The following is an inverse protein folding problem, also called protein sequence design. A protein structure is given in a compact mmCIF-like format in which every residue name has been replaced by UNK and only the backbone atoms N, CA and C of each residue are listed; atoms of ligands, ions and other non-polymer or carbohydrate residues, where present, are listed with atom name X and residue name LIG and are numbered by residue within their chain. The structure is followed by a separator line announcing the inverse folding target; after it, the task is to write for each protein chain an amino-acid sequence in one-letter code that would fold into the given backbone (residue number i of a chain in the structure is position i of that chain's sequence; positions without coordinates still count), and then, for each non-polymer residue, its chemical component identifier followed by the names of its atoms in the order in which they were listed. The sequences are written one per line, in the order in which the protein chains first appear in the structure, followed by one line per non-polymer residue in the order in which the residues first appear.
data_IF_604595077254
#
_entry.id   IF_604595077254
#
_cell.length_a   1.000
_cell.length_b   1.000
_cell.length_c   1.000
_cell.angle_alpha   90.00
_cell.angle_beta   90.00
_cell.angle_gamma   90.00
#
_symmetry.space_group_name_H-M   'P 1'
#
loop_
_entity.id
_entity.type
_entity.pdbx_description
1 polymer ?
#
# COMPACT_ATOMS: atom_id res chain seq x y z
N UNK A 1 -2.84 -7.57 -6.59
CA UNK A 1 -3.61 -7.93 -6.02
C UNK A 1 -5.28 -6.95 -6.10
N UNK A 2 -6.15 -7.48 -6.00
CA UNK A 2 -7.56 -6.67 -6.56
C UNK A 2 -7.76 -5.79 -5.28
N UNK A 3 -9.08 -4.97 -5.08
CA UNK A 3 -9.29 -3.85 -3.85
C UNK A 3 -9.89 -4.52 -2.96
N UNK A 4 -10.12 -5.26 -3.06
CA UNK A 4 -10.67 -5.94 -1.65
C UNK A 4 -9.63 -6.59 -0.96
N UNK A 5 -9.11 -7.47 -1.19
CA UNK A 5 -7.69 -7.78 -0.50
C UNK A 5 -6.98 -6.56 0.28
N UNK A 6 -7.01 -5.39 -0.53
CA UNK A 6 -6.31 -4.29 -0.23
C UNK A 6 -6.43 -3.49 0.55
N UNK A 7 -7.96 -3.55 0.84
CA UNK A 7 -8.56 -2.60 1.79
C UNK A 7 -8.66 -3.69 2.94
N UNK A 8 -8.71 -5.15 3.26
CA UNK A 8 -8.35 -5.59 4.09
C UNK A 8 -7.18 -5.35 4.96
N UNK A 9 -6.10 -5.42 3.85
CA UNK A 9 -4.51 -5.13 4.38
C UNK A 9 -4.71 -3.76 5.54
N UNK A 10 -5.13 -3.01 4.94
CA UNK A 10 -5.14 -1.46 5.25
C UNK A 10 -5.92 -1.22 6.64
N UNK A 11 -6.96 -2.05 6.81
CA UNK A 11 -7.92 -2.55 7.56
C UNK A 11 -6.90 -3.32 8.99
N UNK A 12 -6.41 -4.06 8.68
CA UNK A 12 -5.59 -4.90 9.82
C UNK A 12 -4.43 -4.09 9.94
N UNK A 13 -3.75 -3.16 9.08
CA UNK A 13 -2.49 -2.46 9.18
C UNK A 13 -3.07 -1.28 10.23
N UNK A 14 -4.53 -0.82 10.44
CA UNK A 14 -5.03 0.15 10.94
C UNK A 14 -5.17 -0.35 12.53
N UNK A 15 -5.82 -1.56 12.58
CA UNK A 15 -5.67 -2.52 13.80
C UNK A 15 -4.79 -2.73 14.88
N UNK A 16 -3.60 -2.89 14.12
CA UNK A 16 -2.81 -3.08 14.56
C UNK A 16 -1.78 -1.99 14.81
N UNK A 17 -2.34 -0.81 14.73
CA UNK A 17 -1.97 0.52 15.14
C UNK A 17 -0.58 0.82 13.99
N UNK A 18 -0.28 0.02 12.85
CA UNK A 18 0.63 0.44 12.47
C UNK A 18 1.01 1.61 11.68
N UNK A 19 2.44 2.35 11.56
CA UNK A 19 2.71 3.42 11.04
C UNK A 19 2.40 4.00 9.55
N UNK A 20 2.73 3.08 8.91
CA UNK A 20 2.13 3.33 7.35
C UNK A 20 0.92 2.73 7.29
N UNK A 21 0.39 3.42 6.52
CA UNK A 21 -1.21 2.91 6.08
C UNK A 21 -1.73 4.25 5.49
N UNK A 22 -2.98 4.01 4.69
CA UNK A 22 -3.82 5.04 4.41
C UNK A 22 -4.88 5.00 5.00
N UNK A 23 -5.97 5.63 5.45
CA UNK A 23 -7.20 6.17 5.99
C UNK A 23 -8.10 4.98 4.64
N UNK A 24 -8.75 3.50 5.34
CA UNK A 24 -9.68 2.84 4.83
C UNK A 24 -10.99 3.37 3.91
N UNK A 25 -11.49 4.20 4.43
CA UNK A 25 -12.58 5.15 3.90
C UNK A 25 -11.96 5.92 3.19
N UNK A 26 -11.42 6.65 2.72
CA UNK A 26 -10.75 7.38 1.75
C UNK A 26 -9.99 6.67 0.62
N UNK A 27 -9.24 5.63 1.22
CA UNK A 27 -8.96 4.27 0.12
C UNK A 27 -10.32 4.02 -0.79
N UNK A 28 -11.35 3.43 0.09
CA UNK A 28 -12.97 2.88 -0.44
C UNK A 28 -13.57 4.35 -1.62
N UNK A 29 -13.12 5.08 -1.30
CA UNK A 29 -13.80 6.02 -1.59
C UNK A 29 -12.87 6.23 -3.29
N UNK A 30 -11.80 6.29 -3.20
CA UNK A 30 -10.93 7.17 -4.52
C UNK A 30 -10.13 5.58 -5.36
N UNK A 31 -10.03 4.47 -4.73
CA UNK A 31 -9.35 3.18 -5.12
C UNK A 31 -10.66 2.53 -6.49
N UNK A 32 -9.89 2.36 -8.08
CA UNK A 32 -10.64 1.78 -8.56
C UNK A 32 -11.13 0.18 -8.30
N UNK A 33 -11.95 0.20 -8.31
CA UNK A 33 -12.74 -1.12 -7.70
C UNK A 33 -12.50 -2.31 -9.01
N UNK A 34 -11.78 -2.36 -9.64
CA UNK A 34 -11.30 -3.18 -10.65
C UNK A 34 -10.22 -3.58 -10.75
N UNK A 35 -9.38 -2.45 -10.23
CA UNK A 35 -8.42 -2.48 -10.62
C UNK A 35 -7.22 -2.95 -9.66
N UNK A 36 -6.13 -3.28 -10.32
CA UNK A 36 -4.85 -4.05 -9.95
C UNK A 36 -4.02 -3.47 -9.44
N UNK A 37 -3.54 -3.64 -7.99
CA UNK A 37 -2.59 -2.80 -7.02
C UNK A 37 -1.67 -3.34 -6.97
N UNK A 38 -0.14 -3.25 -6.38
CA UNK A 38 1.19 -3.57 -6.70
C UNK A 38 1.55 -3.05 -5.34
N UNK A 39 2.03 -4.15 -4.37
CA UNK A 39 3.27 -3.88 -3.49
C UNK A 39 4.49 -4.24 -3.27
N UNK A 40 5.35 -3.52 -3.51
CA UNK A 40 7.21 -3.68 -3.56
C UNK A 40 7.64 -3.98 -2.17
N UNK A 41 8.49 -4.65 -2.01
CA UNK A 41 8.94 -5.14 -0.15
C UNK A 41 10.02 -3.91 -0.46
N UNK A 42 10.37 -3.29 0.59
CA UNK A 42 10.99 -1.85 0.23
C UNK A 42 12.11 -2.13 1.41
N UNK A 43 11.34 -2.35 2.91
CA UNK A 43 12.66 -2.80 3.81
C UNK A 43 11.79 -3.13 4.97
N UNK A 44 12.57 -3.98 5.69
CA UNK A 44 12.66 -4.44 7.25
C UNK A 44 12.25 -3.46 8.18
N UNK A 45 11.20 -3.25 8.94
CA UNK A 45 11.41 -2.35 10.37
C UNK A 45 11.51 -3.10 11.52
N UNK A 46 12.00 -2.34 12.31
CA UNK A 46 11.68 -3.52 13.70
C UNK A 46 12.11 -2.31 14.87
N UNK A 47 11.08 -2.52 15.53
CA UNK A 47 10.22 -1.46 16.76
C UNK A 47 10.34 -2.57 18.03
N UNK A 48 11.59 -2.81 18.64
CA UNK A 48 11.74 -2.84 19.43
C UNK A 48 10.98 -3.01 20.97
N UNK A 49 10.38 -1.87 21.08
CA UNK A 49 9.26 -1.27 22.44
C UNK A 49 7.92 -2.18 22.27
N UNK A 50 7.61 -2.39 20.75
CA UNK A 50 6.23 -3.33 20.88
C UNK A 50 6.39 -4.78 21.62
N UNK A 51 5.18 -4.57 22.42
CA UNK A 51 4.99 -6.01 23.11
C UNK A 51 4.64 -7.51 22.46
N UNK A 52 3.89 -7.05 21.40
CA UNK A 52 3.62 -8.11 20.26
C UNK A 52 4.53 -9.04 18.94
N UNK A 53 4.98 -9.85 19.26
CA UNK A 53 6.36 -10.54 18.19
C UNK A 53 6.28 -10.26 17.34
N UNK A 54 4.58 -10.34 17.10
CA UNK A 54 4.45 -9.98 15.10
C UNK A 54 4.46 -8.74 14.76
N UNK A 55 4.59 -7.85 15.76
CA UNK A 55 4.55 -6.30 15.23
C UNK A 55 5.69 -5.93 16.02
N UNK A 56 6.91 -6.50 16.73
CA UNK A 56 8.36 -6.10 16.60
C UNK A 56 8.84 -5.83 15.45
N UNK A 57 8.40 -6.72 14.21
CA UNK A 57 9.59 -6.88 13.04
C UNK A 57 7.91 -6.93 11.96
N UNK A 58 8.10 -6.35 10.92
CA UNK A 58 7.03 -5.77 10.30
C UNK A 58 7.76 -5.59 8.85
N UNK A 59 6.95 -5.81 7.67
CA UNK A 59 7.36 -5.08 6.22
C UNK A 59 6.64 -4.21 5.65
N UNK A 60 8.17 -2.70 5.66
CA UNK A 60 7.38 -2.13 5.10
C UNK A 60 7.15 -2.06 3.56
N UNK A 61 5.85 -1.83 2.66
CA UNK A 61 6.13 -2.04 1.56
C UNK A 61 5.46 -0.52 0.94
N UNK A 62 6.32 -0.41 -0.19
CA UNK A 62 5.74 0.55 -1.00
C UNK A 62 4.24 -0.31 -1.91
N UNK A 63 3.01 1.22 -2.62
CA UNK A 63 1.98 0.32 -2.69
C UNK A 63 1.95 1.22 -4.39
N UNK A 64 1.97 0.92 -5.23
CA UNK A 64 1.14 1.29 -6.78
C UNK A 64 -0.75 0.93 -6.12
N UNK A 65 -1.12 2.83 -6.27
CA UNK A 65 -2.39 2.12 -6.31
C UNK A 65 -3.23 2.88 -7.95
N UNK A 66 -4.24 1.98 -7.99
CA UNK A 66 -5.11 2.90 -9.19
C UNK A 66 -6.16 3.52 -8.85
N UNK A 67 -6.28 4.73 -9.15
CA UNK A 67 -7.49 5.19 -8.61
C UNK A 67 -8.56 5.29 -9.19
N UNK A 68 -10.16 5.16 -8.92
CA UNK A 68 -11.12 5.37 -10.15
C UNK A 68 -11.39 6.53 -11.45
N UNK A 69 -10.03 7.52 -11.05
CA UNK A 69 -9.97 8.37 -11.61
C UNK A 69 -9.01 7.89 -13.26
N UNK A 70 -8.63 7.34 -12.97
CA UNK A 70 -7.82 5.83 -13.60
C UNK A 70 -6.07 6.54 -13.53
N UNK A 71 -6.07 7.39 -12.65
CA UNK A 71 -4.53 7.84 -12.23
C UNK A 71 -3.59 6.87 -11.10
N UNK A 72 -2.89 6.57 -11.36
CA UNK A 72 -1.79 6.30 -10.64
C UNK A 72 -0.76 7.41 -9.22
N UNK A 73 -0.93 6.57 -8.11
CA UNK A 73 -0.49 7.03 -6.86
C UNK A 73 0.43 6.30 -6.53
N UNK A 74 0.88 6.65 -5.09
CA UNK A 74 1.81 5.78 -4.30
C UNK A 74 1.33 6.16 -3.28
N UNK A 75 2.18 4.96 -2.12
CA UNK A 75 2.12 4.91 -0.70
C UNK A 75 2.74 4.03 -0.36
N UNK A 76 2.95 4.19 0.84
CA UNK A 76 2.91 2.75 2.13
C UNK A 76 2.53 2.23 3.01
N UNK A 77 2.52 1.21 2.87
CA UNK A 77 1.96 -0.06 3.90
C UNK A 77 3.29 -1.20 5.07
N UNK A 78 2.86 -0.55 6.00
CA UNK A 78 3.44 -1.45 6.99
C UNK A 78 2.60 -2.60 7.41
N UNK A 79 2.89 -4.00 6.74
CA UNK A 79 2.20 -5.16 7.40
C UNK A 79 3.22 -6.29 7.87
N UNK A 80 2.63 -7.13 8.73
CA UNK A 80 3.31 -8.32 8.62
C UNK A 80 3.53 -9.30 8.14
N UNK A 81 4.53 -10.13 8.53
CA UNK A 81 4.82 -11.18 7.09
C UNK A 81 3.71 -11.89 7.04
N UNK A 82 3.04 -12.32 7.84
CA UNK A 82 2.24 -13.55 7.95
C UNK A 82 1.03 -12.84 6.67
N UNK A 83 1.00 -11.63 6.65
CA UNK A 83 -0.32 -10.84 5.83
C UNK A 83 0.26 -10.77 4.41
N UNK A 84 1.98 -11.22 4.31
CA UNK A 84 2.48 -10.77 3.20
C UNK A 84 2.59 -12.09 2.52
N UNK A 85 3.06 -12.72 2.74
CA UNK A 85 3.24 -14.76 2.55
C UNK A 85 2.75 -14.86 1.40
N UNK A 86 0.93 -14.95 1.69
CA UNK A 86 0.06 -15.71 1.25
C UNK A 86 -0.29 -14.73 0.17
N UNK A 87 0.31 -13.19 -0.06
CA UNK A 87 0.07 -12.72 -1.49
C UNK A 87 0.89 -12.99 -2.64
N UNK A 88 -0.40 -13.08 -3.89
CA UNK A 88 0.14 -13.37 -5.01
C UNK A 88 1.72 -12.23 -6.01
N UNK A 89 2.62 -13.47 -5.66
CA UNK A 89 3.49 -13.05 -6.30
C UNK A 89 3.86 -12.63 -7.85
N UNK A 90 4.43 -11.25 -8.55
CA UNK A 90 4.67 -11.02 -9.55
C UNK A 90 4.90 -12.63 -10.54
N UNK A 91 4.04 -12.45 -11.82
CA UNK A 91 4.26 -13.28 -12.69
C UNK A 91 5.23 -13.02 -13.66
N UNK A 92 6.31 -12.16 -13.84
CA UNK A 92 7.23 -11.72 -14.14
C UNK A 92 8.27 -10.90 -13.92
N UNK A 93 9.33 -11.25 -14.07
CA UNK A 93 10.28 -9.61 -13.99
C UNK A 93 10.11 -8.22 -14.69
N UNK A 94 9.80 -8.42 -15.90
CA UNK A 94 9.25 -7.61 -16.68
C UNK A 94 8.08 -6.59 -16.27
N UNK A 95 7.25 -7.02 -15.64
CA UNK A 95 6.12 -6.54 -14.69
C UNK A 95 6.75 -6.03 -13.51
N UNK A 96 7.90 -6.81 -12.93
CA UNK A 96 8.65 -5.87 -11.58
C UNK A 96 8.84 -5.14 -11.91
N UNK A 97 10.00 -5.07 -12.88
CA UNK A 97 10.63 -3.59 -13.33
C UNK A 97 9.45 -2.44 -14.40
N UNK A 98 8.54 -2.81 -14.54
CA UNK A 98 7.68 -2.01 -14.77
C UNK A 98 6.96 -1.13 -13.37
N UNK A 99 6.49 -1.76 -12.20
CA UNK A 99 6.11 -1.61 -11.36
C UNK A 99 7.28 -0.62 -10.68
N UNK A 100 8.00 -1.37 -10.59
CA UNK A 100 9.43 -0.34 -10.03
C UNK A 100 9.72 1.20 -10.88
N UNK A 101 9.72 1.16 -11.79
CA UNK A 101 9.73 2.26 -12.54
C UNK A 101 8.36 3.16 -12.27
N UNK A 102 7.39 2.71 -12.03
CA UNK A 102 5.99 3.57 -12.00
C UNK A 102 5.94 3.90 -10.04
N UNK A 103 6.27 3.23 -9.50
CA UNK A 103 6.86 3.93 -7.80
C UNK A 103 7.16 5.03 -7.93
N UNK A 104 8.46 4.98 -8.81
CA UNK A 104 9.24 6.00 -8.84
C UNK A 104 9.22 7.66 -9.57
N UNK A 105 8.16 7.07 -9.92
CA UNK A 105 7.99 8.69 -11.06
C UNK A 105 6.17 9.06 -10.94
N UNK A 106 5.35 8.26 -10.25
CA UNK A 106 4.14 8.64 -9.56
C UNK A 106 3.88 9.61 -8.30
N UNK A 107 2.96 10.55 -8.74
CA UNK A 107 3.01 11.02 -7.00
C UNK A 107 2.39 10.36 -5.97
N UNK A 108 2.92 10.68 -4.98
CA UNK A 108 2.66 9.92 -3.27
C UNK A 108 1.22 10.30 -3.28
N UNK A 109 0.10 9.67 -2.43
CA UNK A 109 -1.28 9.98 -1.97
C UNK A 109 -0.91 11.49 -1.44
N UNK A 110 -0.05 11.50 -0.35
CA UNK A 110 0.21 12.94 0.02
C UNK A 110 0.29 13.65 -0.64
N UNK A 111 0.75 14.07 -2.07
CA UNK A 111 1.15 14.86 -2.83
C UNK A 111 0.03 14.97 -3.92
N UNK A 112 -0.45 14.32 -3.84
CA UNK A 112 -2.04 14.19 -4.81
C UNK A 112 -2.56 14.62 -4.56
N UNK A 113 -2.98 14.65 -3.30
CA UNK A 113 -3.80 15.11 -2.23
C UNK A 113 -3.55 16.70 -1.64
N UNK A 114 -2.73 17.28 -1.91
CA UNK A 114 -1.97 18.36 -1.63
C UNK A 114 -2.01 19.42 -3.17
N UNK A 115 -2.00 18.73 -4.40
CA UNK A 115 -2.53 19.02 -5.54
C UNK A 115 -3.61 19.07 -6.73
N UNK A 116 -4.45 18.64 -5.66
CA UNK A 116 -6.15 18.71 -5.78
C UNK A 116 -7.04 20.08 -5.37
N UNK A 117 -7.34 21.01 -6.25
CA UNK A 117 -8.33 21.94 -5.33
C UNK A 117 -9.15 21.00 -4.38
N UNK A 118 -9.63 21.59 -2.87
CA UNK A 118 -10.02 21.13 -1.59
C UNK A 118 -11.57 21.22 -2.53
N UNK A 119 -12.25 20.42 -2.76
CA UNK A 119 -13.69 20.69 -3.71
C UNK A 119 -14.38 21.06 -2.77
N UNK A 120 -15.26 22.30 -2.58
CA UNK A 120 -15.94 22.40 -1.84
C UNK A 120 -17.17 21.81 -1.32
#
# INVERSE_FOLDING_TARGET
MDSVALLELERVAASLNLNQRLDVDWLAANIDAEGGHYLWPALWNVHPHRTDPQLVRHLRCQLLLRLATDEQVSSLLDMRLADFDPLPSLRSRAVGEQVARLLNSVPSVAQWQQDRPRRP
#
